data_IF_589232306410
#
_entry.id   IF_589232306410
#
_cell.length_a   1.000
_cell.length_b   1.000
_cell.length_c   1.000
_cell.angle_alpha   90.00
_cell.angle_beta   90.00
_cell.angle_gamma   90.00
#
_symmetry.space_group_name_H-M   'P 1'
#
loop_
_entity.id
_entity.type
_entity.pdbx_description
1 polymer ?
#
# COMPACT_ATOMS: atom_id res chain seq x y z
N UNK A 1 -19.88 4.52 12.00
CA UNK A 1 -18.60 4.63 12.87
C UNK A 1 -17.52 3.69 12.31
N UNK A 2 -18.37 1.86 12.57
CA UNK A 2 -17.40 0.80 12.79
C UNK A 2 -16.48 0.60 11.45
N UNK A 3 -17.27 0.80 10.84
CA UNK A 3 -16.52 0.87 8.92
C UNK A 3 -14.71 1.16 8.78
N UNK A 4 -14.95 2.84 9.32
CA UNK A 4 -13.69 3.54 9.16
C UNK A 4 -12.77 3.21 9.47
N UNK A 5 -12.76 2.84 11.08
CA UNK A 5 -11.82 2.00 12.13
C UNK A 5 -11.57 0.79 11.84
N UNK A 6 -12.16 -0.23 11.13
CA UNK A 6 -12.19 -1.53 10.45
C UNK A 6 -10.66 -1.23 9.25
N UNK A 7 -10.98 -0.28 8.31
CA UNK A 7 -10.49 0.28 7.06
C UNK A 7 -9.13 0.79 7.52
N UNK A 8 -9.20 1.44 8.17
CA UNK A 8 -7.76 1.87 8.96
C UNK A 8 -6.89 0.95 9.55
N UNK A 9 -7.70 0.12 10.54
CA UNK A 9 -6.83 -1.16 10.83
C UNK A 9 -6.53 -2.46 9.57
N UNK A 10 -7.15 -2.64 8.72
CA UNK A 10 -7.23 -3.43 7.69
C UNK A 10 -5.58 -2.66 6.77
N UNK A 11 -5.61 -1.56 6.67
CA UNK A 11 -4.66 -0.91 6.00
C UNK A 11 -3.17 -0.88 6.73
N UNK A 12 -3.23 -0.68 8.14
CA UNK A 12 -1.95 -0.61 9.14
C UNK A 12 -1.67 -1.94 8.66
N UNK A 13 -2.07 -2.97 9.05
CA UNK A 13 -1.96 -4.43 9.13
C UNK A 13 -1.42 -4.83 7.86
N UNK A 14 -1.91 -4.76 6.70
CA UNK A 14 -1.32 -5.09 5.26
C UNK A 14 0.22 -3.89 5.59
N UNK A 15 0.79 -2.89 5.49
CA UNK A 15 1.18 -2.24 5.30
C UNK A 15 2.75 -2.71 6.34
N UNK A 16 2.41 -3.44 7.48
CA UNK A 16 3.24 -4.20 8.40
C UNK A 16 3.05 -5.44 8.02
N UNK A 17 2.43 -5.79 7.67
CA UNK A 17 2.64 -7.48 7.14
C UNK A 17 3.92 -6.89 5.98
N UNK A 18 3.80 -6.08 4.80
CA UNK A 18 4.74 -6.04 3.89
C UNK A 18 6.33 -6.08 4.71
N UNK A 19 6.16 -4.68 5.61
CA UNK A 19 7.68 -4.35 6.07
C UNK A 19 8.30 -5.61 6.71
N UNK A 20 7.03 -6.57 7.42
CA UNK A 20 7.22 -7.48 8.15
C UNK A 20 8.18 -8.66 7.68
N UNK A 21 7.45 -9.06 6.46
CA UNK A 21 7.89 -10.64 5.36
C UNK A 21 9.30 -9.53 4.85
N UNK A 22 9.26 -8.27 4.09
CA UNK A 22 10.28 -7.51 3.65
C UNK A 22 12.00 -7.75 4.96
N UNK A 23 11.47 -7.43 5.92
CA UNK A 23 12.58 -7.60 6.68
C UNK A 23 13.19 -9.11 7.07
N UNK A 24 12.18 -9.43 7.15
CA UNK A 24 12.51 -10.79 7.52
C UNK A 24 13.40 -11.54 6.19
N UNK A 25 12.81 -11.44 5.06
CA UNK A 25 13.35 -11.81 3.94
C UNK A 25 15.06 -11.01 3.84
N UNK A 26 15.31 -9.87 4.31
CA UNK A 26 16.25 -8.84 3.65
C UNK A 26 17.24 -9.15 5.19
N UNK A 27 16.96 -9.51 6.11
CA UNK A 27 17.58 -8.82 7.60
C UNK A 27 17.84 -7.49 8.21
N UNK A 28 17.37 -6.46 7.09
CA UNK A 28 17.98 -5.05 7.22
C UNK A 28 16.68 -4.44 7.38
N UNK A 29 16.35 -3.83 8.23
CA UNK A 29 14.92 -3.00 8.85
C UNK A 29 15.21 -1.90 7.28
N UNK A 30 16.35 -1.13 7.22
CA UNK A 30 16.45 0.03 5.79
C UNK A 30 15.86 -0.56 4.71
N UNK A 31 15.80 -1.48 4.09
CA UNK A 31 15.48 -2.07 3.09
C UNK A 31 13.77 -2.29 3.04
N UNK A 32 13.61 -3.15 4.30
CA UNK A 32 11.72 -3.02 4.61
C UNK A 32 10.94 -1.79 4.75
N UNK A 33 11.68 -1.00 5.08
CA UNK A 33 11.06 0.64 5.04
C UNK A 33 10.90 1.17 3.71
N UNK A 34 12.07 0.61 2.94
CA UNK A 34 12.11 1.07 1.56
C UNK A 34 11.09 0.50 0.78
N UNK A 35 10.77 -0.88 1.07
CA UNK A 35 9.29 -1.93 0.19
C UNK A 35 8.26 -1.26 0.98
N UNK A 36 8.01 -1.05 2.05
CA UNK A 36 7.20 -0.63 2.61
C UNK A 36 6.62 1.07 2.16
N UNK A 37 7.32 2.22 1.79
CA UNK A 37 7.62 3.18 1.44
C UNK A 37 6.99 3.08 -0.52
N UNK A 38 7.71 2.02 -1.02
CA UNK A 38 7.21 1.88 -2.25
C UNK A 38 5.84 1.05 -2.45
N UNK A 39 5.34 0.80 -1.48
CA UNK A 39 4.21 -0.26 -1.63
C UNK A 39 3.42 0.84 -1.51
N UNK A 40 3.27 1.93 -0.99
CA UNK A 40 2.88 3.17 -0.41
C UNK A 40 2.17 4.28 -1.56
N UNK A 41 4.02 4.57 -2.18
CA UNK A 41 3.34 5.05 -3.45
C UNK A 41 3.35 3.87 -4.44
N UNK A 42 3.40 3.14 -4.74
CA UNK A 42 2.27 2.38 -5.96
C UNK A 42 1.27 2.23 -6.17
N UNK A 43 0.44 2.40 -4.67
CA UNK A 43 -1.04 2.46 -4.72
C UNK A 43 -1.46 3.75 -4.97
N UNK A 44 -0.81 4.61 -4.92
CA UNK A 44 -1.29 5.89 -5.10
C UNK A 44 -1.08 5.80 -6.58
N UNK A 45 0.10 5.62 -7.21
CA UNK A 45 0.40 5.84 -8.77
C UNK A 45 -0.62 5.04 -9.55
N UNK A 46 -0.91 3.55 -8.85
CA UNK A 46 -2.41 2.50 -9.77
C UNK A 46 -3.52 3.62 -9.35
N UNK A 47 -3.76 3.94 -8.26
CA UNK A 47 -4.74 4.62 -8.14
C UNK A 47 -5.27 5.59 -9.10
N UNK A 48 -4.12 6.46 -9.07
CA UNK A 48 -4.00 7.80 -10.01
C UNK A 48 -4.31 7.19 -11.70
N UNK A 49 -3.49 5.99 -12.11
CA UNK A 49 -3.82 5.59 -13.16
C UNK A 49 -5.03 5.29 -13.83
N UNK A 50 -5.50 4.57 -12.82
CA UNK A 50 -6.96 3.60 -12.67
C UNK A 50 -7.97 4.99 -12.97
N UNK A 51 -8.37 6.08 -12.08
CA UNK A 51 -8.76 7.14 -12.32
C UNK A 51 -8.54 7.62 -13.75
N UNK A 52 -7.22 7.69 -13.86
CA UNK A 52 -7.35 8.42 -15.64
C UNK A 52 -7.91 8.01 -16.73
N UNK A 53 -7.18 6.35 -16.62
CA UNK A 53 -8.08 5.18 -17.55
C UNK A 53 -9.51 5.74 -17.28
N UNK A 54 -10.00 5.02 -16.10
CA UNK A 54 -11.69 5.51 -16.25
C UNK A 54 -12.07 6.92 -16.51
N UNK A 55 -11.53 7.92 -16.48
CA UNK A 55 -12.01 8.83 -16.80
C UNK A 55 -11.77 9.47 -18.29
N UNK A 56 -10.82 8.33 -19.16
CA UNK A 56 -10.60 8.37 -20.50
C UNK A 56 -11.46 7.33 -20.89
N UNK A 57 -12.26 6.15 -20.32
CA UNK A 57 -13.06 5.18 -20.90
C UNK A 57 -14.27 6.04 -20.37
N UNK A 58 -15.04 6.76 -20.82
CA UNK A 58 -16.14 7.17 -20.74
C UNK A 58 -17.02 6.26 -21.85
N UNK A 59 -17.98 5.85 -21.16
CA UNK A 59 -19.34 4.72 -21.93
C UNK A 59 -20.06 6.21 -21.54
#
# INVERSE_FOLDING_TARGET
MKSAVKAISWRIVGTMDTILISWLITGRLSFALSIGGVEVFTKMLLYYLHERIWVRIKF
#
